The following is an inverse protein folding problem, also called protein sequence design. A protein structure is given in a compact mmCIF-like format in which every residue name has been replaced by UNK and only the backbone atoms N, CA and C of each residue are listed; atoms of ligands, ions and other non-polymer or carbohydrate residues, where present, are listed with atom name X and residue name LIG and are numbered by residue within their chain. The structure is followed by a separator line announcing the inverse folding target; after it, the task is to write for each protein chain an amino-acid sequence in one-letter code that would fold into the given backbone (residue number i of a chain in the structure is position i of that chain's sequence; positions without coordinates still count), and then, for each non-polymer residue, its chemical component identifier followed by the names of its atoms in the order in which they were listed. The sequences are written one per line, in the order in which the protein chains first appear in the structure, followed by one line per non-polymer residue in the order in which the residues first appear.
data_IF_160766441774
#
_entry.id   IF_160766441774
#
_cell.length_a   1.000
_cell.length_b   1.000
_cell.length_c   1.000
_cell.angle_alpha   90.00
_cell.angle_beta   90.00
_cell.angle_gamma   90.00
#
_symmetry.space_group_name_H-M   'P 1'
#
loop_
_entity.id
_entity.type
_entity.pdbx_description
1 polymer ?
#
# COMPACT_ATOMS: atom_id res chain seq x y z
N UNK A 1 -14.76 -8.25 1.53
CA UNK A 1 -14.69 -6.85 0.96
C UNK A 1 -14.57 -6.18 2.54
N UNK A 2 -15.31 -6.43 3.21
CA UNK A 2 -15.13 -5.77 4.93
C UNK A 2 -14.07 -4.63 4.79
N UNK A 3 -12.56 -5.61 5.59
CA UNK A 3 -11.46 -4.70 5.70
C UNK A 3 -11.08 -3.37 4.34
N UNK A 4 -11.41 -3.86 2.77
CA UNK A 4 -10.99 -2.56 2.20
C UNK A 4 -12.15 -1.51 3.00
N UNK A 5 -13.39 -2.10 2.91
CA UNK A 5 -14.34 -0.68 2.93
C UNK A 5 -14.18 0.05 4.57
N UNK A 6 -13.56 -0.93 5.67
CA UNK A 6 -13.36 -0.80 7.01
C UNK A 6 -11.75 0.67 6.90
N UNK A 7 -10.98 0.03 6.00
CA UNK A 7 -9.77 1.21 5.83
C UNK A 7 -10.25 2.34 5.15
N UNK A 8 -10.75 1.92 3.92
CA UNK A 8 -11.44 3.50 3.32
C UNK A 8 -12.42 3.67 4.25
N UNK A 9 -12.70 4.02 5.14
CA UNK A 9 -14.01 4.85 5.87
C UNK A 9 -12.61 5.26 7.07
N UNK A 10 -11.79 4.59 7.70
CA UNK A 10 -10.45 5.34 8.47
C UNK A 10 -9.70 6.18 7.56
N UNK A 11 -9.66 5.98 6.69
CA UNK A 11 -9.14 6.76 5.56
C UNK A 11 -9.54 8.34 5.44
N UNK A 12 -11.02 8.21 5.68
CA UNK A 12 -12.16 9.60 5.10
C UNK A 12 -12.10 10.16 6.35
N UNK A 13 -11.76 9.56 7.65
CA UNK A 13 -11.59 9.89 9.04
C UNK A 13 -10.23 10.43 9.53
N UNK A 14 -9.02 10.57 8.13
CA UNK A 14 -8.02 11.03 8.49
C UNK A 14 -6.56 10.42 8.82
N UNK A 15 -7.05 9.30 8.68
CA UNK A 15 -5.57 8.15 8.97
C UNK A 15 -5.12 8.29 7.80
N UNK A 16 -3.95 7.83 7.16
CA UNK A 16 -3.67 7.45 6.09
C UNK A 16 -3.29 5.94 6.26
N UNK A 17 -3.71 5.50 4.89
CA UNK A 17 -3.96 4.24 4.46
C UNK A 17 -2.87 3.87 3.29
N UNK A 18 -2.43 2.51 3.49
CA UNK A 18 -1.16 2.02 2.27
C UNK A 18 -1.94 0.79 2.03
N UNK A 19 -1.83 0.22 1.09
CA UNK A 19 -2.34 -1.03 0.10
C UNK A 19 -0.94 -1.61 -0.15
N UNK A 20 -0.43 -2.46 0.32
CA UNK A 20 0.64 -3.05 -0.20
C UNK A 20 0.44 -5.02 -0.89
N UNK A 21 1.40 -5.17 -1.27
CA UNK A 21 1.10 -6.33 -2.63
C UNK A 21 0.08 -6.60 -3.79
N UNK A 22 0.48 -7.15 -4.92
CA UNK A 22 -0.24 -7.51 -5.79
C UNK A 22 -1.83 -7.63 -5.76
N UNK A 23 -1.58 -8.97 -5.09
CA UNK A 23 -3.26 -9.27 -5.08
C UNK A 23 -4.14 -8.22 -3.94
N UNK A 24 -4.18 -8.07 -3.32
CA UNK A 24 -4.54 -6.30 -2.50
C UNK A 24 -4.62 -5.43 -3.44
N UNK A 25 -3.65 -4.88 -3.91
CA UNK A 25 -4.03 -3.73 -4.90
C UNK A 25 -4.93 -4.08 -5.90
N UNK A 26 -4.97 -5.20 -6.70
CA UNK A 26 -5.70 -5.75 -7.92
C UNK A 26 -7.22 -5.92 -7.08
N UNK A 27 -7.53 -6.14 -6.08
CA UNK A 27 -8.75 -6.81 -5.33
C UNK A 27 -8.84 -5.12 -4.78
N UNK A 28 -8.38 -4.28 -4.38
CA UNK A 28 -9.18 -2.64 -4.32
C UNK A 28 -9.47 -1.71 -5.37
N UNK A 29 -8.71 -2.26 -6.42
CA UNK A 29 -8.98 -1.35 -7.84
C UNK A 29 -10.25 -2.03 -8.69
N UNK A 30 -10.23 -3.55 -8.78
CA UNK A 30 -11.62 -4.21 -9.27
C UNK A 30 -12.68 -3.93 -8.34
N UNK A 31 -12.61 -3.36 -7.17
CA UNK A 31 -13.96 -3.09 -6.39
C UNK A 31 -14.14 -2.03 -6.06
N UNK A 32 -12.96 -1.18 -6.70
CA UNK A 32 -13.71 0.68 -6.78
C UNK A 32 -13.35 1.21 -5.29
N UNK A 33 -12.35 0.85 -4.67
CA UNK A 33 -11.88 1.19 -3.40
C UNK A 33 -10.69 1.97 -3.84
N UNK A 34 -9.80 1.88 -4.94
CA UNK A 34 -8.48 2.63 -5.05
C UNK A 34 -8.19 4.01 -4.70
N UNK A 35 -9.05 4.20 -4.99
CA UNK A 35 -9.55 6.23 -4.79
C UNK A 35 -9.85 6.40 -3.39
N UNK A 36 -10.32 5.58 -2.74
CA UNK A 36 -10.59 5.30 -1.48
C UNK A 36 -9.99 5.44 -0.49
N UNK A 37 -8.15 4.67 -0.85
CA UNK A 37 -7.32 5.04 -0.13
C UNK A 37 -5.90 5.98 -0.20
N UNK A 38 -5.08 5.81 0.95
CA UNK A 38 -3.90 7.11 0.21
C UNK A 38 -3.21 6.54 -0.39
N UNK A 39 -2.31 5.33 -1.00
CA UNK A 39 -1.86 4.95 -1.57
C UNK A 39 -1.75 3.54 -1.73
N UNK A 40 -1.75 3.20 -3.06
CA UNK A 40 -1.84 1.87 -3.82
C UNK A 40 -0.20 1.45 -3.92
N UNK A 41 0.48 0.48 -3.44
CA UNK A 41 1.55 0.27 -4.00
C UNK A 41 2.08 -1.04 -4.85
N UNK A 42 2.80 -0.55 -5.76
CA UNK A 42 2.90 -1.66 -6.53
C UNK A 42 4.57 -2.69 -6.74
N UNK A 43 5.11 -2.20 -5.09
CA UNK A 43 6.30 -2.87 -4.52
C UNK A 43 6.07 -3.60 -3.69
N UNK A 44 5.17 -4.99 -4.06
CA UNK A 44 4.22 -5.66 -2.76
C UNK A 44 5.74 -6.20 -2.24
N UNK A 45 6.55 -7.61 -2.88
CA UNK A 45 7.75 -7.70 -1.90
C UNK A 45 8.91 -7.08 -0.99
N UNK A 46 8.98 -5.90 -2.23
CA UNK A 46 10.10 -4.61 -1.39
C UNK A 46 9.66 -3.76 -0.85
N UNK A 47 8.14 -3.65 -0.67
CA UNK A 47 7.75 -2.90 0.75
C UNK A 47 7.42 -3.31 1.62
N UNK A 48 7.47 -4.69 1.57
CA UNK A 48 7.73 -5.84 2.86
C UNK A 48 9.19 -6.33 3.23
N UNK A 49 10.11 -6.11 2.39
CA UNK A 49 11.39 -6.34 3.02
C UNK A 49 12.01 -4.56 3.76
N UNK A 50 11.32 -3.41 3.00
CA UNK A 50 11.36 -2.17 3.57
C UNK A 50 10.74 -2.18 4.83
N UNK A 51 9.64 -2.49 4.89
CA UNK A 51 9.23 -2.55 6.37
C UNK A 51 9.54 -3.28 7.47
N UNK A 52 10.71 -4.57 7.21
CA UNK A 52 11.31 -5.42 7.91
C UNK A 52 12.74 -4.95 8.02
N UNK A 53 12.65 -3.20 8.11
CA UNK A 53 13.55 -2.83 7.93
C UNK A 53 15.18 -3.12 7.10
N UNK A 54 14.79 -3.69 6.24
CA UNK A 54 16.12 -4.15 5.08
C UNK A 54 16.27 -2.90 4.06
N UNK A 55 17.63 -2.78 4.11
CA UNK A 55 17.71 -2.13 2.74
C UNK A 55 17.57 -2.20 1.22
N UNK A 56 16.77 -1.22 0.99
CA UNK A 56 16.53 -1.43 -0.48
C UNK A 56 17.74 -1.23 -1.49
N UNK A 57 18.42 -2.29 -2.62
CA UNK A 57 19.52 -1.81 -3.16
C UNK A 57 18.98 -0.97 -4.29
N UNK A 58 17.85 -0.98 -4.47
CA UNK A 58 17.35 0.61 -5.86
C UNK A 58 17.39 1.29 -5.08
N UNK A 59 17.30 1.38 -3.77
CA UNK A 59 17.15 2.64 -2.95
C UNK A 59 17.97 3.34 -2.92
N UNK A 60 18.94 2.47 -1.71
CA UNK A 60 20.33 3.09 -1.66
C UNK A 60 21.60 3.07 -2.50
N UNK A 61 20.75 2.64 -3.59
CA UNK A 61 21.86 3.49 -5.02
C UNK A 61 21.34 5.06 -5.86
N UNK A 62 20.21 5.12 -4.87
CA UNK A 62 20.16 6.51 -5.35
C UNK A 62 20.16 7.68 -3.84
N UNK A 63 20.77 7.11 -2.69
CA UNK A 63 21.62 7.86 -2.01
C UNK A 63 23.19 8.69 -2.37
N UNK A 64 23.03 9.90 -2.12
CA UNK A 64 24.41 10.55 -2.74
C UNK A 64 25.56 10.41 -1.96
#
# INVERSE_FOLDING_TARGET
MIIAEAVAQATKNGAYSLIGGGDSAAAVNKFGYGESVSFVSTGGGALLEHMEGKVLPGVAALEP
#
